data_IF_744558030447
#
_entry.id   IF_744558030447
#
_cell.length_a   1.000
_cell.length_b   1.000
_cell.length_c   1.000
_cell.angle_alpha   90.00
_cell.angle_beta   90.00
_cell.angle_gamma   90.00
#
_symmetry.space_group_name_H-M   'P 1'
#
loop_
_entity.id
_entity.type
_entity.pdbx_description
1 polymer ?
#
# COMPACT_ATOMS: atom_id res chain seq x y z
N UNK A 1 -7.25 -11.04 1.86
CA UNK A 1 -7.28 -9.33 1.20
C UNK A 1 -6.53 -8.54 2.86
N UNK A 2 -5.90 -7.46 1.77
CA UNK A 2 -6.01 -6.71 2.87
C UNK A 2 -6.56 -5.08 2.52
N UNK A 3 -6.62 -4.50 3.57
CA UNK A 3 -7.39 -3.25 3.36
C UNK A 3 -7.08 -2.26 4.43
N UNK A 4 -6.48 -1.31 3.22
CA UNK A 4 -5.82 -0.15 4.17
C UNK A 4 -6.46 1.26 4.68
N UNK A 5 -6.33 2.13 5.51
CA UNK A 5 -6.83 3.37 5.47
C UNK A 5 -5.76 4.15 5.33
N UNK A 6 -5.64 5.06 4.12
CA UNK A 6 -4.28 5.69 3.98
C UNK A 6 -4.83 7.05 4.18
N UNK A 7 -4.13 8.10 5.37
CA UNK A 7 -4.09 9.36 5.68
C UNK A 7 -3.25 9.98 5.13
N UNK A 8 -3.78 11.01 3.97
CA UNK A 8 -2.71 11.53 3.35
C UNK A 8 -3.01 13.24 3.79
N UNK A 9 -3.91 14.05 2.61
CA UNK A 9 -4.10 15.20 3.38
C UNK A 9 -5.93 14.74 3.52
N UNK A 10 -6.33 13.60 3.11
CA UNK A 10 -7.50 13.22 3.34
C UNK A 10 -7.66 11.70 3.26
N UNK A 11 -8.38 11.05 3.74
CA UNK A 11 -8.65 9.04 3.96
C UNK A 11 -8.78 8.54 2.42
N UNK A 12 -7.88 8.21 1.97
CA UNK A 12 -7.86 6.92 0.94
C UNK A 12 -8.03 5.75 1.45
N UNK A 13 -8.43 4.86 0.23
CA UNK A 13 -8.39 3.65 0.59
C UNK A 13 -7.76 2.43 0.04
N UNK A 14 -6.58 1.62 0.06
CA UNK A 14 -5.96 0.84 -0.52
C UNK A 14 -6.38 -0.94 0.06
N UNK A 15 -6.71 -1.57 -1.23
CA UNK A 15 -6.82 -2.95 -0.83
C UNK A 15 -6.21 -3.59 -1.86
N UNK A 16 -5.48 -4.73 -0.84
CA UNK A 16 -4.26 -6.12 -1.44
C UNK A 16 -5.36 -7.33 -1.59
N UNK A 17 -5.47 -7.56 -3.06
CA UNK A 17 -6.16 -9.01 -2.95
C UNK A 17 -4.96 -10.39 -2.33
N UNK A 18 -5.45 -11.18 -2.02
CA UNK A 18 -4.68 -12.43 -2.07
C UNK A 18 -3.81 -12.92 -3.04
N UNK A 19 -4.14 -12.53 -4.33
CA UNK A 19 -3.64 -12.68 -5.66
C UNK A 19 -2.27 -12.05 -5.74
N UNK A 20 -2.24 -10.39 -5.55
CA UNK A 20 -1.51 -9.30 -5.60
C UNK A 20 -0.35 -9.93 -4.48
N UNK A 21 -0.64 -10.50 -2.90
CA UNK A 21 -0.01 -10.72 -2.47
C UNK A 21 1.27 -11.86 -2.67
N UNK A 22 0.64 -12.93 -3.19
CA UNK A 22 1.18 -13.79 -3.86
C UNK A 22 1.81 -13.98 -4.84
N UNK A 23 1.70 -12.92 -5.50
CA UNK A 23 2.32 -12.17 -6.84
C UNK A 23 3.56 -11.69 -6.32
N UNK A 24 3.43 -10.68 -5.39
CA UNK A 24 4.07 -10.10 -4.63
C UNK A 24 5.49 -10.60 -4.27
N UNK A 25 5.26 -11.71 -3.59
CA UNK A 25 6.11 -12.55 -2.91
C UNK A 25 6.59 -13.62 -3.70
N UNK A 26 6.20 -14.12 -5.22
CA UNK A 26 6.81 -14.82 -5.89
C UNK A 26 8.43 -13.92 -6.30
N UNK A 27 7.62 -12.64 -6.60
CA UNK A 27 9.13 -12.10 -6.84
C UNK A 27 9.92 -11.68 -6.04
N UNK A 28 9.77 -11.34 -4.47
CA UNK A 28 10.32 -10.97 -3.40
C UNK A 28 9.87 -11.92 -2.22
N UNK A 29 10.69 -13.35 -1.96
CA UNK A 29 10.46 -14.26 -1.67
C UNK A 29 10.73 -14.02 0.02
N UNK A 30 11.77 -12.99 0.05
CA UNK A 30 11.80 -12.66 1.37
C UNK A 30 11.31 -11.48 2.21
N UNK A 31 10.18 -10.74 1.18
CA UNK A 31 9.60 -9.64 1.92
C UNK A 31 8.49 -9.55 2.74
N UNK A 32 7.98 -9.00 3.59
CA UNK A 32 7.39 -9.19 4.65
C UNK A 32 6.08 -8.65 4.29
N UNK A 33 5.08 -8.95 5.34
CA UNK A 33 3.66 -7.77 4.86
C UNK A 33 3.91 -6.60 5.17
N UNK A 34 4.46 -5.97 5.89
CA UNK A 34 4.83 -4.41 6.05
C UNK A 34 4.98 -3.67 4.97
N UNK A 35 6.35 -4.26 4.18
CA UNK A 35 7.06 -4.10 3.00
C UNK A 35 5.93 -4.23 1.74
N UNK A 36 5.05 -4.74 1.65
CA UNK A 36 4.02 -5.00 0.79
C UNK A 36 3.12 -4.14 0.90
N UNK A 37 2.22 -3.78 2.24
CA UNK A 37 1.59 -2.72 2.76
C UNK A 37 2.08 -0.93 1.83
N UNK A 38 3.68 -1.09 2.27
CA UNK A 38 4.38 0.23 2.07
C UNK A 38 3.92 -0.07 0.58
N UNK A 39 4.43 -1.15 -0.66
CA UNK A 39 4.72 -1.04 -1.57
C UNK A 39 3.06 -0.62 -2.19
N UNK A 40 2.12 -0.90 -2.05
CA UNK A 40 1.22 -0.51 -2.42
C UNK A 40 0.60 0.64 -2.18
N UNK A 41 0.70 0.91 -1.31
CA UNK A 41 0.64 2.64 -1.13
C UNK A 41 1.48 3.68 -1.53
N UNK A 42 2.29 2.79 -1.50
CA UNK A 42 3.20 4.21 -2.50
C UNK A 42 3.12 3.95 -3.84
N UNK A 43 2.65 2.89 -4.45
CA UNK A 43 2.16 2.93 -5.98
C UNK A 43 0.93 3.79 -6.19
N UNK A 44 -0.18 3.54 -4.65
CA UNK A 44 -1.50 4.68 -4.72
C UNK A 44 -0.87 5.81 -5.35
N UNK A 45 0.21 6.55 -4.44
CA UNK A 45 0.43 7.71 -4.20
C UNK A 45 1.38 7.99 -5.61
N UNK A 46 1.78 7.63 -6.17
CA UNK A 46 2.20 7.36 -7.68
C UNK A 46 1.74 7.59 -8.73
N UNK A 47 0.37 6.91 -8.28
CA UNK A 47 -0.57 6.32 -9.33
C UNK A 47 -1.69 7.90 -9.69
N UNK A 48 -1.39 8.54 -8.43
CA UNK A 48 -2.44 9.83 -7.92
C UNK A 48 -1.82 11.15 -7.92
N UNK A 49 -0.89 10.95 -8.41
CA UNK A 49 0.36 12.07 -8.23
C UNK A 49 0.50 12.63 -7.06
N UNK A 50 -0.26 12.16 -6.04
CA UNK A 50 -0.04 12.87 -4.39
C UNK A 50 1.69 12.81 -4.27
N UNK A 51 2.47 13.75 -5.11
CA UNK A 51 3.95 13.81 -4.48
C UNK A 51 4.31 14.91 -3.30
N UNK A 52 3.52 15.62 -3.23
CA UNK A 52 3.32 16.58 -1.86
C UNK A 52 3.12 16.71 -0.89
N UNK A 53 2.64 14.82 -0.62
CA UNK A 53 2.22 14.35 0.25
C UNK A 53 2.91 14.03 1.01
N UNK A 54 3.44 15.06 2.52
CA UNK A 54 4.56 14.47 3.43
C UNK A 54 5.07 13.43 4.60
N UNK A 55 3.72 13.47 5.14
CA UNK A 55 2.63 12.36 5.86
C UNK A 55 2.16 12.07 6.06
N UNK A 56 2.57 10.50 5.30
CA UNK A 56 1.90 9.48 4.90
C UNK A 56 1.36 8.55 5.90
N UNK A 57 0.21 8.34 6.61
CA UNK A 57 0.30 7.05 7.79
C UNK A 57 -0.89 6.31 6.81
N UNK A 58 -0.37 4.96 7.31
CA UNK A 58 -1.59 3.59 7.22
C UNK A 58 -2.17 3.08 7.94
N UNK A 59 -3.56 2.66 8.17
CA UNK A 59 -3.29 1.46 9.06
C UNK A 59 -4.39 0.26 8.29
N UNK A 60 -4.57 -0.63 8.60
CA UNK A 60 -5.38 -1.86 8.62
C UNK A 60 -6.64 -1.45 9.04
N UNK A 61 -8.14 -1.38 8.35
CA UNK A 61 -9.17 -1.34 8.11
C UNK A 61 -9.64 -2.78 8.87
#
# INVERSE_FOLDING_TARGET
MIKLGVAITFLETVEISDEDIAEYLEENPDATLDEIKESFVQSMIDDNHYWDANDVEYDEI
#
